data_IF_702038510025
#
_entry.id   IF_702038510025
#
_cell.length_a   1.000
_cell.length_b   1.000
_cell.length_c   1.000
_cell.angle_alpha   90.00
_cell.angle_beta   90.00
_cell.angle_gamma   90.00
#
_symmetry.space_group_name_H-M   'P 1'
#
loop_
_entity.id
_entity.type
_entity.pdbx_description
1 polymer ?
#
# COMPACT_ATOMS: atom_id res chain seq x y z
N UNK A 1 16.02 -9.18 -59.82
CA UNK A 1 16.32 -8.34 -59.16
C UNK A 1 15.18 -7.43 -58.10
N UNK A 2 15.67 -8.08 -56.80
CA UNK A 2 14.97 -7.81 -56.05
C UNK A 2 15.40 -6.57 -54.92
N UNK A 3 14.16 -5.02 -54.97
CA UNK A 3 15.27 -4.33 -54.30
C UNK A 3 14.74 -4.21 -53.06
N UNK A 4 14.82 -3.89 -51.84
CA UNK A 4 14.46 -3.89 -50.73
C UNK A 4 14.81 -2.61 -50.06
N UNK A 5 13.67 -2.11 -49.72
CA UNK A 5 14.02 -0.37 -48.58
C UNK A 5 13.37 -0.53 -46.99
N UNK A 6 14.42 -0.67 -46.20
CA UNK A 6 13.39 -0.53 -45.01
C UNK A 6 13.83 0.92 -44.22
N UNK A 7 13.13 1.45 -43.54
CA UNK A 7 12.58 2.38 -43.16
C UNK A 7 13.25 1.77 -41.54
N UNK A 8 14.21 1.52 -40.66
CA UNK A 8 14.73 1.67 -39.61
C UNK A 8 14.76 2.34 -38.64
N UNK A 9 14.28 2.01 -37.18
CA UNK A 9 14.46 3.46 -36.33
C UNK A 9 15.63 3.63 -35.68
N UNK A 10 16.12 4.60 -35.38
CA UNK A 10 17.88 5.14 -35.12
C UNK A 10 17.97 5.64 -34.40
N UNK A 11 17.36 6.75 -34.27
CA UNK A 11 17.14 8.02 -33.07
C UNK A 11 15.48 8.39 -32.51
N UNK A 12 15.47 8.29 -30.97
CA UNK A 12 14.18 9.34 -30.66
C UNK A 12 14.82 10.69 -29.94
N UNK A 13 14.19 11.62 -30.13
CA UNK A 13 14.38 12.87 -29.96
C UNK A 13 13.76 13.80 -29.53
N UNK A 14 13.59 13.54 -28.13
CA UNK A 14 12.78 14.37 -27.03
C UNK A 14 12.93 15.41 -26.40
N UNK A 15 12.42 16.13 -26.56
CA UNK A 15 12.60 18.02 -26.39
C UNK A 15 11.73 18.24 -24.84
N UNK A 16 12.70 18.92 -24.02
CA UNK A 16 12.10 19.54 -22.83
C UNK A 16 12.06 20.49 -22.80
N UNK A 17 10.83 21.24 -22.02
CA UNK A 17 10.74 22.52 -21.48
C UNK A 17 11.19 23.28 -20.32
N UNK A 18 11.31 24.53 -20.08
CA UNK A 18 12.16 24.88 -18.96
C UNK A 18 11.58 24.09 -17.53
N UNK A 19 10.11 23.89 -17.44
CA UNK A 19 9.77 22.68 -16.80
C UNK A 19 10.08 21.44 -16.22
N UNK A 20 10.90 21.29 -17.32
CA UNK A 20 11.56 19.68 -16.72
C UNK A 20 10.59 18.49 -17.55
N UNK A 21 9.11 19.12 -18.83
CA UNK A 21 8.47 18.12 -18.93
C UNK A 21 8.64 18.14 -20.26
N UNK A 22 8.58 17.33 -21.25
CA UNK A 22 8.52 16.94 -22.69
C UNK A 22 7.45 17.57 -23.58
N UNK A 23 7.54 18.21 -24.71
CA UNK A 23 7.52 19.37 -25.26
C UNK A 23 7.11 18.65 -26.67
N UNK A 24 7.51 17.79 -27.04
CA UNK A 24 7.35 17.19 -28.40
C UNK A 24 8.73 16.64 -28.34
N UNK A 25 8.16 15.01 -29.36
CA UNK A 25 9.49 14.35 -30.27
C UNK A 25 9.59 14.23 -31.42
N UNK A 26 10.66 13.93 -31.84
CA UNK A 26 10.58 13.47 -33.13
C UNK A 26 11.98 12.02 -33.20
N UNK A 27 11.40 11.36 -34.62
CA UNK A 27 12.39 10.07 -34.46
C UNK A 27 12.68 10.23 -36.20
N UNK A 28 14.31 9.65 -35.76
CA UNK A 28 15.13 9.61 -36.93
C UNK A 28 15.18 8.35 -37.18
N UNK A 29 15.09 7.90 -38.39
CA UNK A 29 14.87 6.65 -38.95
C UNK A 29 16.31 6.38 -40.10
N UNK A 30 16.74 5.72 -40.24
CA UNK A 30 18.47 5.00 -41.15
C UNK A 30 17.24 4.34 -42.19
N UNK A 31 17.64 4.87 -43.69
CA UNK A 31 17.39 3.95 -44.68
C UNK A 31 17.81 2.95 -45.72
N UNK A 32 18.25 1.83 -45.35
CA UNK A 32 18.75 0.87 -45.82
C UNK A 32 18.25 -0.06 -46.70
N UNK A 33 18.25 0.45 -47.88
CA UNK A 33 18.65 -0.29 -49.18
C UNK A 33 19.08 -1.27 -49.74
N UNK A 34 18.76 -2.39 -50.10
CA UNK A 34 19.69 -3.61 -50.75
C UNK A 34 19.04 -3.98 -51.97
N UNK A 35 20.12 -4.51 -52.73
CA UNK A 35 19.67 -5.00 -54.03
C UNK A 35 20.48 -7.16 -54.20
N UNK A 36 19.65 -7.34 -54.46
CA UNK A 36 19.76 -8.70 -54.53
C UNK A 36 20.65 -9.21 -52.91
N UNK A 37 20.46 -8.79 -52.30
CA UNK A 37 21.43 -8.70 -50.71
C UNK A 37 22.74 -7.89 -50.78
N UNK A 38 23.19 -6.94 -51.61
CA UNK A 38 24.17 -5.68 -51.19
C UNK A 38 23.64 -4.90 -51.09
N UNK A 39 24.05 -3.80 -50.11
CA UNK A 39 23.76 -2.68 -49.50
C UNK A 39 24.12 -1.66 -50.73
N UNK A 40 23.16 -0.80 -51.21
CA UNK A 40 23.51 0.00 -52.44
C UNK A 40 23.26 1.61 -52.03
N UNK A 41 22.37 1.48 -50.96
CA UNK A 41 22.38 2.93 -49.93
C UNK A 41 22.26 2.62 -48.54
N UNK A 42 23.23 3.40 -47.47
CA UNK A 42 22.53 3.28 -46.09
C UNK A 42 22.61 5.37 -45.77
N UNK A 43 21.54 5.64 -45.37
CA UNK A 43 21.34 6.95 -45.36
C UNK A 43 20.67 7.13 -43.56
N UNK A 44 21.13 8.06 -42.83
CA UNK A 44 20.37 8.58 -42.05
C UNK A 44 19.26 9.80 -42.66
N UNK A 45 17.96 9.62 -42.44
CA UNK A 45 16.95 10.77 -42.88
C UNK A 45 16.67 12.06 -41.65
N UNK A 46 15.86 13.05 -41.75
CA UNK A 46 15.54 13.88 -41.10
C UNK A 46 14.94 14.02 -39.70
N UNK A 47 14.99 14.03 -39.58
CA UNK A 47 14.20 13.99 -37.67
C UNK A 47 12.69 14.33 -38.15
N UNK A 48 11.31 13.16 -38.13
CA UNK A 48 10.14 13.58 -38.55
C UNK A 48 9.84 13.91 -37.40
N UNK A 49 8.44 14.72 -37.02
CA UNK A 49 7.87 14.73 -35.50
C UNK A 49 6.84 12.91 -35.48
N UNK A 50 6.98 13.09 -34.12
CA UNK A 50 5.86 12.00 -33.61
C UNK A 50 4.78 12.43 -32.80
N UNK A 51 4.14 11.48 -32.57
CA UNK A 51 2.85 11.80 -31.68
C UNK A 51 3.59 11.08 -30.51
N UNK A 52 3.92 11.56 -29.43
CA UNK A 52 4.53 10.98 -27.71
C UNK A 52 3.57 10.23 -27.72
N UNK A 53 2.25 10.31 -27.41
CA UNK A 53 0.80 9.79 -27.13
C UNK A 53 0.47 8.82 -27.43
N UNK A 54 0.46 8.50 -29.28
CA UNK A 54 0.61 7.14 -30.17
C UNK A 54 1.89 6.42 -30.38
N UNK A 55 3.08 7.16 -29.70
CA UNK A 55 4.65 6.39 -30.29
C UNK A 55 4.06 5.29 -28.99
N UNK A 56 4.81 3.71 -29.81
CA UNK A 56 5.18 2.38 -29.05
C UNK A 56 6.07 2.68 -27.84
N UNK A 57 6.75 3.40 -27.17
CA UNK A 57 7.34 3.50 -26.09
C UNK A 57 7.78 2.39 -25.72
N UNK A 58 6.50 0.94 -25.62
CA UNK A 58 6.92 -0.04 -24.95
C UNK A 58 8.02 -0.97 -26.03
N UNK A 59 8.04 -0.67 -27.06
CA UNK A 59 8.90 -1.39 -28.45
C UNK A 59 10.46 -0.77 -28.24
N UNK A 60 10.55 0.15 -27.36
CA UNK A 60 12.42 1.03 -27.05
C UNK A 60 12.57 0.58 -25.85
N UNK A 61 11.66 0.63 -24.46
CA UNK A 61 12.00 0.09 -23.39
C UNK A 61 12.17 -1.49 -23.52
N UNK A 62 13.70 -1.43 -22.98
CA UNK A 62 14.34 -2.70 -22.73
C UNK A 62 13.57 -3.57 -22.18
N UNK A 63 13.43 -4.49 -21.78
CA UNK A 63 12.96 -5.64 -20.59
C UNK A 63 12.80 -4.92 -19.10
N UNK A 64 14.13 -4.46 -18.66
CA UNK A 64 14.22 -3.28 -17.46
C UNK A 64 13.02 -3.15 -17.06
N UNK A 65 12.63 -2.29 -18.09
CA UNK A 65 11.91 -0.82 -18.06
C UNK A 65 10.50 -1.26 -17.79
N UNK A 66 10.12 -2.63 -18.60
CA UNK A 66 8.74 -3.28 -18.24
C UNK A 66 8.72 -4.07 -17.27
N UNK A 67 10.04 -4.63 -16.66
CA UNK A 67 10.16 -5.46 -15.55
C UNK A 67 9.60 -4.25 -14.28
N UNK A 68 10.50 -2.80 -14.42
CA UNK A 68 10.55 -1.84 -13.36
C UNK A 68 8.90 -1.39 -13.13
N UNK A 69 8.13 -1.47 -14.38
CA UNK A 69 6.83 -1.17 -14.10
C UNK A 69 5.87 -1.91 -13.64
N UNK A 70 6.49 -3.02 -13.72
CA UNK A 70 5.46 -4.17 -13.27
C UNK A 70 5.90 -4.22 -11.80
N UNK A 71 7.08 -4.14 -11.22
CA UNK A 71 7.72 -4.21 -10.21
C UNK A 71 6.88 -2.59 -8.85
N UNK A 72 6.93 -1.63 -9.92
CA UNK A 72 5.97 -0.41 -9.14
C UNK A 72 4.52 -1.06 -8.92
N UNK A 73 3.82 -1.56 -10.43
CA UNK A 73 2.66 -2.35 -9.89
C UNK A 73 1.92 -2.92 -8.87
N UNK A 74 3.00 -3.91 -8.18
CA UNK A 74 2.99 -5.03 -7.45
C UNK A 74 3.31 -4.28 -5.74
N UNK A 75 4.53 -3.64 -6.14
CA UNK A 75 4.53 -2.75 -4.92
C UNK A 75 3.21 -1.71 -4.64
N UNK A 76 2.71 -1.20 -5.07
CA UNK A 76 1.27 -0.26 -4.99
C UNK A 76 0.82 -1.12 -4.52
N UNK A 77 0.59 -2.40 -5.06
CA UNK A 77 -0.60 -3.21 -4.66
C UNK A 77 -0.48 -3.70 -2.93
N UNK A 78 0.65 -3.75 -2.56
CA UNK A 78 1.64 -4.60 -1.52
C UNK A 78 1.01 -3.29 -0.76
N UNK A 79 1.47 -2.09 -0.99
CA UNK A 79 0.87 -0.70 -0.42
C UNK A 79 -0.67 -0.83 0.64
N UNK A 80 -1.47 -0.97 -0.73
CA UNK A 80 -2.86 -0.87 -0.22
C UNK A 80 -3.23 -1.88 0.60
N UNK A 81 -2.71 -3.18 0.50
CA UNK A 81 -2.41 -4.62 1.37
C UNK A 81 -2.51 -3.67 2.65
N UNK A 82 -0.62 -3.70 2.80
CA UNK A 82 -0.27 -3.09 4.57
C UNK A 82 -1.37 -2.20 4.89
N UNK A 83 -1.81 -1.33 4.28
CA UNK A 83 -2.87 0.07 4.84
C UNK A 83 -4.04 -0.93 4.99
N UNK A 84 -4.96 -1.64 4.72
CA UNK A 84 -5.61 -2.29 5.05
C UNK A 84 -5.50 -3.19 6.15
N UNK A 85 -4.36 -4.08 6.24
CA UNK A 85 -4.01 -4.41 7.36
C UNK A 85 -3.46 -3.68 8.28
N UNK A 86 -3.13 -2.55 8.66
CA UNK A 86 -2.92 -1.72 9.67
C UNK A 86 -3.94 -0.88 9.80
N UNK A 87 -4.86 -0.42 9.34
CA UNK A 87 -6.38 -0.19 9.95
C UNK A 87 -7.11 -1.73 10.27
N UNK A 88 -7.10 -2.28 9.82
CA UNK A 88 -7.79 -3.68 10.74
C UNK A 88 -7.09 -4.12 11.89
N UNK A 89 -6.27 -4.04 12.34
CA UNK A 89 -5.35 -3.89 13.56
C UNK A 89 -5.28 -2.81 14.32
N UNK A 90 -5.81 -1.62 14.00
CA UNK A 90 -5.68 -0.79 14.74
C UNK A 90 -7.09 -0.73 15.38
N UNK A 91 -8.25 -1.43 14.63
CA UNK A 91 -9.96 -1.58 14.82
C UNK A 91 -9.84 -2.78 16.04
N UNK A 92 -9.24 -3.82 15.47
CA UNK A 92 -8.76 -4.47 16.88
C UNK A 92 -8.16 -3.78 18.11
N UNK A 93 -7.22 -3.03 17.95
CA UNK A 93 -6.53 -2.61 19.61
C UNK A 93 -7.76 -1.85 19.72
N UNK A 94 -8.56 -1.22 19.52
CA UNK A 94 -9.65 0.36 20.00
C UNK A 94 -10.78 -0.85 20.38
N UNK A 95 -11.04 -1.95 19.92
CA UNK A 95 -11.88 -2.92 20.79
C UNK A 95 -11.51 -3.96 21.60
N UNK A 96 -9.78 -4.14 21.44
CA UNK A 96 -9.28 -4.58 22.79
C UNK A 96 -9.39 -3.77 23.76
N UNK A 97 -8.98 -2.38 23.70
CA UNK A 97 -8.46 -1.33 25.02
C UNK A 97 -10.23 -0.98 24.98
N UNK A 98 -11.27 -0.84 25.01
CA UNK A 98 -12.94 -0.65 24.92
C UNK A 98 -13.00 -2.01 25.83
N UNK A 99 -12.25 -3.05 25.44
CA UNK A 99 -12.97 -4.68 26.47
C UNK A 99 -12.09 -4.12 27.79
N UNK A 100 -10.57 -4.15 27.66
CA UNK A 100 -10.37 -3.82 28.68
C UNK A 100 -10.53 -3.09 29.87
N UNK A 101 -11.00 -1.88 29.45
CA UNK A 101 -11.66 -0.51 30.27
C UNK A 101 -12.50 -1.04 30.83
N UNK A 102 -13.87 -2.22 30.19
CA UNK A 102 -15.05 -2.72 30.84
C UNK A 102 -14.66 -3.49 31.99
N UNK A 103 -13.96 -4.49 31.70
CA UNK A 103 -13.02 -5.54 32.98
C UNK A 103 -12.80 -4.82 33.79
N UNK A 104 -11.70 -3.59 33.81
CA UNK A 104 -11.61 -2.82 35.00
C UNK A 104 -12.48 -2.26 35.37
N UNK A 105 -13.34 -2.15 35.38
CA UNK A 105 -15.04 -1.07 35.96
C UNK A 105 -15.46 -2.47 36.66
N UNK A 106 -15.77 -3.55 36.04
CA UNK A 106 -16.05 -4.95 36.09
C UNK A 106 -15.57 -5.45 37.24
N UNK A 107 -14.34 -5.11 37.70
CA UNK A 107 -13.75 -5.59 38.55
C UNK A 107 -13.16 -4.56 39.89
N UNK A 108 -13.36 -3.60 39.13
CA UNK A 108 -13.89 -2.23 40.91
C UNK A 108 -14.88 -2.76 41.57
N UNK A 109 -16.50 -2.95 40.60
CA UNK A 109 -17.38 -2.82 41.24
C UNK A 109 -17.70 -4.06 42.05
N UNK A 110 -17.25 -5.31 41.73
CA UNK A 110 -17.09 -6.65 42.48
C UNK A 110 -16.23 -6.23 43.71
N UNK A 111 -14.95 -5.51 43.72
CA UNK A 111 -14.26 -5.33 44.72
C UNK A 111 -15.31 -4.53 45.92
N UNK A 112 -15.87 -3.67 45.63
CA UNK A 112 -16.86 -2.96 46.13
C UNK A 112 -17.89 -3.94 46.47
N UNK A 113 -18.31 -4.75 45.90
CA UNK A 113 -19.91 -5.62 46.17
C UNK A 113 -18.43 -6.78 47.52
N UNK A 114 -17.71 -6.80 47.46
CA UNK A 114 -17.39 -7.84 48.28
C UNK A 114 -16.77 -7.50 49.44
N UNK A 115 -16.23 -6.44 49.81
CA UNK A 115 -15.93 -5.54 51.10
C UNK A 115 -17.72 -5.28 51.76
N UNK A 116 -18.49 -4.92 50.82
CA UNK A 116 -20.08 -4.61 51.23
C UNK A 116 -20.51 -5.59 51.94
N UNK A 117 -20.53 -6.89 51.35
CA UNK A 117 -20.82 -8.31 52.18
C UNK A 117 -20.36 -8.87 53.32
N UNK A 118 -18.55 -8.39 52.96
CA UNK A 118 -18.02 -8.80 54.40
C UNK A 118 -18.19 -7.89 55.16
N UNK A 119 -18.40 -6.46 55.16
CA UNK A 119 -19.00 -5.27 55.97
C UNK A 119 -20.37 -6.27 56.87
N UNK A 120 -21.28 -6.64 56.26
CA UNK A 120 -22.54 -6.82 56.17
C UNK A 120 -22.42 -8.47 56.97
N UNK A 121 -21.90 -9.34 56.63
CA UNK A 121 -21.37 -10.51 57.25
C UNK A 121 -20.69 -10.22 59.03
N UNK A 122 -19.81 -9.01 58.61
CA UNK A 122 -19.20 -8.78 60.33
C UNK A 122 -20.07 -8.31 61.42
N UNK A 123 -21.22 -7.48 60.50
CA UNK A 123 -22.15 -6.89 61.62
C UNK A 123 -23.11 -8.21 62.16
N UNK A 124 -23.26 -8.93 61.19
CA UNK A 124 -24.32 -10.09 61.54
C UNK A 124 -24.05 -11.02 62.04
N UNK A 125 -22.37 -11.30 62.11
CA UNK A 125 -22.01 -12.18 63.29
C UNK A 125 -21.91 -11.19 64.86
N UNK A 126 -21.51 -9.98 64.77
CA UNK A 126 -21.54 -9.36 66.01
C UNK A 126 -23.38 -9.21 66.82
N UNK A 127 -24.15 -9.02 65.91
CA UNK A 127 -25.20 -9.12 66.46
C UNK A 127 -25.47 -10.34 66.97
N UNK A 128 -25.40 -11.29 66.44
CA UNK A 128 -25.37 -12.76 66.82
C UNK A 128 -24.87 -13.02 67.94
N UNK A 129 -23.38 -12.77 68.06
CA UNK A 129 -22.86 -12.54 69.49
C UNK A 129 -23.52 -12.13 70.46
N UNK A 130 -24.13 -10.97 70.37
CA UNK A 130 -24.52 -9.66 71.75
C UNK A 130 -25.56 -10.53 72.61
N UNK A 131 -26.69 -11.42 71.45
CA UNK A 131 -27.64 -11.75 71.44
C UNK A 131 -27.71 -13.15 72.15
N UNK A 132 -26.43 -13.78 72.07
CA UNK A 132 -26.08 -15.03 73.54
C UNK A 132 -25.43 -14.75 74.97
N UNK A 133 -25.29 -13.32 74.75
CA UNK A 133 -24.48 -12.66 75.95
C UNK A 133 -25.73 -12.17 77.29
N UNK A 134 -26.54 -12.32 76.78
CA UNK A 134 -28.02 -11.76 78.03
C UNK A 134 -28.23 -12.82 78.84
N UNK A 135 -27.68 -12.94 79.74
CA UNK A 135 -28.25 -14.07 81.06
C UNK A 135 -29.38 -14.05 81.04
N UNK A 136 -30.23 -15.07 81.12
CA UNK A 136 -31.21 -14.65 82.05
C UNK A 136 -31.03 -14.24 83.71
N UNK A 137 -31.76 -13.40 83.73
CA UNK A 137 -31.91 -13.33 85.26
C UNK A 137 -33.31 -13.59 85.62
N UNK A 138 -33.73 -14.67 86.33
CA UNK A 138 -34.27 -15.01 87.45
C UNK A 138 -33.92 -15.69 88.71
#
# INVERSE_FOLDING_TARGET
>A
MAIEDKKIPYELLVRYGLDGKPVGAHAVYRRHITLDGEVIKDEVGSAEPIDVAGFPTSSIMSDTTRDALAEIAALNARVDELAEQVNAAADTLETANKHAELLAQENEALIAEVESLQAEIAAMQSSASASAETPSAE
#
